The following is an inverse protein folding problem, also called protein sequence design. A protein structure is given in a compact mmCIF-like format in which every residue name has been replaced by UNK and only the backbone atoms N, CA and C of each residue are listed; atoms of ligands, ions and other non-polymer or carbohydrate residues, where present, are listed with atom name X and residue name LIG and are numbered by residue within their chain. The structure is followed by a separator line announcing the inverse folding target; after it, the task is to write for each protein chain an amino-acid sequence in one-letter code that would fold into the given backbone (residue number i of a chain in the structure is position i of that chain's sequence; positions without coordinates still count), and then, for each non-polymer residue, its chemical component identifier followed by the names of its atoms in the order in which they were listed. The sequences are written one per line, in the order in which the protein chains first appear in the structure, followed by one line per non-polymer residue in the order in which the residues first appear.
data_IF_582050307571
#
_entry.id   IF_582050307571
#
_cell.length_a   1.000
_cell.length_b   1.000
_cell.length_c   1.000
_cell.angle_alpha   90.00
_cell.angle_beta   90.00
_cell.angle_gamma   90.00
#
_symmetry.space_group_name_H-M   'P 1'
#
loop_
_entity.id
_entity.type
_entity.pdbx_description
1 polymer ?
#
# COMPACT_ATOMS: atom_id res chain seq x y z
N UNK A 1 -10.57 43.71 -15.73
CA UNK A 1 -9.14 43.58 -15.85
C UNK A 1 -8.77 42.12 -14.95
N UNK A 2 -8.43 40.62 -15.44
CA UNK A 2 -7.99 39.62 -15.03
C UNK A 2 -6.57 39.89 -14.82
N UNK A 3 -5.86 41.28 -15.58
CA UNK A 3 -4.18 41.18 -15.81
C UNK A 3 -3.91 42.17 -14.75
N UNK A 4 -4.10 42.36 -13.59
CA UNK A 4 -4.16 43.13 -12.69
C UNK A 4 -3.14 42.37 -11.92
N UNK A 5 -2.00 43.38 -10.99
CA UNK A 5 -1.17 42.83 -10.16
C UNK A 5 -1.45 41.95 -9.18
N UNK A 6 -2.61 42.69 -8.91
CA UNK A 6 -2.97 42.42 -7.64
C UNK A 6 -3.84 40.92 -7.81
N UNK A 7 -4.96 40.70 -9.01
CA UNK A 7 -5.43 39.34 -9.08
C UNK A 7 -4.38 38.64 -9.18
N UNK A 8 -3.40 38.76 -10.29
CA UNK A 8 -2.00 37.63 -10.24
C UNK A 8 -1.62 36.90 -9.15
N UNK A 9 -1.62 38.53 -7.76
CA UNK A 9 -1.12 38.12 -6.25
C UNK A 9 -2.55 37.03 -5.36
N UNK A 10 -3.14 37.50 -6.12
CA UNK A 10 -4.70 36.55 -4.70
C UNK A 10 -4.47 35.20 -5.33
N UNK A 11 -4.04 34.93 -6.85
CA UNK A 11 -4.07 33.35 -7.77
C UNK A 11 -3.26 32.63 -6.96
N UNK A 12 -2.00 33.69 -6.76
CA UNK A 12 -0.65 32.78 -6.41
C UNK A 12 -1.03 32.64 -4.56
N UNK A 13 -1.24 33.48 -4.10
CA UNK A 13 -1.59 33.62 -2.84
C UNK A 13 -2.11 31.73 -2.38
N UNK A 14 -3.74 31.64 -3.21
CA UNK A 14 -4.22 30.60 -2.75
C UNK A 14 -4.05 29.54 -2.92
N UNK A 15 -2.62 29.38 -4.52
CA UNK A 15 -2.64 28.20 -4.77
C UNK A 15 -1.61 27.73 -4.06
N UNK A 16 -0.45 29.07 -3.00
CA UNK A 16 0.41 28.75 -2.32
C UNK A 16 -0.47 27.74 -0.85
N UNK A 17 -1.60 28.84 -0.09
CA UNK A 17 -2.34 28.15 0.83
C UNK A 17 -2.88 26.77 0.48
N UNK A 18 -3.46 26.49 -0.33
CA UNK A 18 -4.10 25.18 -0.80
C UNK A 18 -2.64 24.21 -1.12
N UNK A 19 -1.80 24.64 -1.79
CA UNK A 19 -0.55 23.35 -1.65
C UNK A 19 -0.18 23.07 -0.11
N UNK A 20 0.28 24.10 0.66
CA UNK A 20 0.57 24.19 2.10
C UNK A 20 -0.82 23.06 2.94
N UNK A 21 -1.77 23.54 2.61
CA UNK A 21 -2.81 22.95 2.85
C UNK A 21 -3.06 20.77 3.04
N UNK A 22 -2.78 20.72 1.76
CA UNK A 22 -2.81 19.58 0.62
C UNK A 22 -1.64 18.62 1.43
N UNK A 23 -0.40 19.20 1.21
CA UNK A 23 1.29 18.80 2.21
C UNK A 23 0.93 18.31 4.28
N UNK A 24 -0.17 19.43 4.57
CA UNK A 24 -0.43 19.08 6.21
C UNK A 24 -1.37 18.22 6.29
N UNK A 25 -2.18 17.85 4.96
CA UNK A 25 -3.47 16.86 5.20
C UNK A 25 -2.65 15.81 4.15
N UNK A 26 -1.84 15.10 3.80
CA UNK A 26 -1.43 14.23 3.35
C UNK A 26 -0.28 13.56 4.22
N UNK A 27 0.49 14.28 4.75
CA UNK A 27 1.25 14.18 5.85
C UNK A 27 0.53 13.07 7.34
N UNK A 28 -0.64 14.09 7.62
CA UNK A 28 -1.61 13.05 8.52
C UNK A 28 -2.26 12.36 8.00
N UNK A 29 -2.65 11.93 6.94
CA UNK A 29 -3.40 10.65 6.30
C UNK A 29 -2.09 9.45 6.21
N UNK A 30 -0.80 9.87 5.68
CA UNK A 30 0.06 9.16 6.01
C UNK A 30 0.44 8.62 6.74
N UNK A 31 0.72 9.31 8.28
CA UNK A 31 1.11 9.31 9.78
C UNK A 31 -0.42 8.20 9.77
N UNK A 32 -1.84 7.92 9.67
CA UNK A 32 -2.68 7.07 9.93
C UNK A 32 -2.49 6.04 9.09
N UNK A 33 -2.07 5.71 8.23
CA UNK A 33 -2.11 4.52 7.18
C UNK A 33 -0.63 3.96 7.91
N UNK A 34 0.37 4.10 8.24
CA UNK A 34 1.41 3.89 8.59
C UNK A 34 1.36 3.38 9.64
N UNK A 35 0.23 4.05 10.84
CA UNK A 35 0.11 3.33 11.96
C UNK A 35 -0.93 2.03 11.90
N UNK A 36 -2.06 1.85 10.64
CA UNK A 36 -2.63 0.96 10.65
C UNK A 36 -2.03 -0.28 10.08
N UNK A 37 -1.09 -0.33 8.82
CA UNK A 37 -0.01 -1.02 8.85
C UNK A 37 0.46 -1.55 10.07
N UNK A 38 1.25 -1.41 10.75
CA UNK A 38 1.62 -1.47 11.93
C UNK A 38 0.83 -2.08 12.66
N UNK A 39 -0.47 -1.97 13.18
CA UNK A 39 -1.78 -2.28 13.67
C UNK A 39 -1.84 -3.74 13.16
N UNK A 40 -2.07 -3.70 11.99
CA UNK A 40 -2.54 -5.63 11.04
C UNK A 40 -1.64 -6.21 11.27
N UNK A 41 0.37 -5.97 11.33
CA UNK A 41 1.13 -6.73 11.36
C UNK A 41 1.17 -6.98 12.72
N UNK A 42 0.59 -6.29 13.63
CA UNK A 42 0.39 -6.86 15.01
C UNK A 42 -0.80 -7.66 15.54
N UNK A 43 -1.28 -8.32 13.89
CA UNK A 43 -2.80 -8.61 14.23
C UNK A 43 -3.49 -8.42 14.49
N UNK A 44 -3.67 -6.81 15.30
CA UNK A 44 -5.35 -5.98 15.78
C UNK A 44 -5.36 -5.60 14.21
N UNK A 45 -6.25 -6.16 13.74
CA UNK A 45 -6.97 -5.91 12.97
C UNK A 45 -8.04 -4.87 13.11
N UNK A 46 -9.06 -5.00 14.67
CA UNK A 46 -9.95 -3.87 14.38
C UNK A 46 -9.38 -2.58 14.84
N UNK A 47 -8.17 -2.36 15.26
CA UNK A 47 -7.77 -0.76 15.64
C UNK A 47 -7.11 -0.42 14.04
N UNK A 48 -6.56 -1.63 13.22
CA UNK A 48 -6.15 -1.35 11.74
C UNK A 48 -7.34 -0.24 10.98
N UNK A 49 -8.59 -0.92 10.92
CA UNK A 49 -9.72 -1.00 10.16
C UNK A 49 -10.21 0.31 11.02
N UNK A 50 -9.75 0.49 12.15
CA UNK A 50 -10.52 2.12 12.90
C UNK A 50 -9.60 3.13 12.63
N UNK A 51 -8.48 3.01 12.05
CA UNK A 51 -7.79 3.91 11.36
C UNK A 51 -7.78 4.22 9.90
N UNK A 52 -8.20 3.02 9.20
CA UNK A 52 -8.50 3.22 8.13
C UNK A 52 -9.77 4.51 7.52
N UNK A 53 -11.30 3.84 8.42
CA UNK A 53 -11.64 4.43 8.52
C UNK A 53 -11.40 5.89 9.14
N UNK A 54 -10.99 6.54 10.02
CA UNK A 54 -10.45 7.78 10.13
C UNK A 54 -9.52 8.28 9.38
N UNK A 55 -8.59 7.79 8.31
CA UNK A 55 -8.12 8.01 6.98
C UNK A 55 -8.97 8.50 6.07
N UNK A 56 -10.03 7.98 5.80
CA UNK A 56 -11.29 7.99 4.48
C UNK A 56 -11.75 9.11 4.95
N UNK A 57 -12.15 9.35 6.41
CA UNK A 57 -13.04 10.45 6.43
C UNK A 57 -12.08 11.44 6.27
N UNK A 58 -10.58 11.43 6.79
CA UNK A 58 -10.04 12.67 6.69
C UNK A 58 -9.22 13.13 5.00
N UNK A 59 -9.47 12.00 4.24
CA UNK A 59 -9.37 11.95 2.99
C UNK A 59 -10.30 12.62 2.18
N UNK A 60 -11.31 12.53 2.42
CA UNK A 60 -12.46 13.09 1.61
C UNK A 60 -13.17 14.17 2.45
N UNK A 61 -12.41 14.75 3.79
CA UNK A 61 -12.83 16.23 4.33
C UNK A 61 -11.97 17.16 3.58
N UNK A 62 -10.38 16.48 3.34
CA UNK A 62 -9.57 17.16 2.60
C UNK A 62 -9.65 17.46 0.97
N UNK A 63 -10.09 16.72 0.20
CA UNK A 63 -10.88 16.97 -0.72
C UNK A 63 -12.03 18.31 -0.77
N UNK A 64 -12.99 18.15 -0.28
CA UNK A 64 -13.78 19.06 0.19
C UNK A 64 -13.19 20.50 0.22
N UNK A 65 -12.37 20.42 0.94
CA UNK A 65 -11.19 21.48 1.18
C UNK A 65 -11.00 22.08 0.47
N UNK A 66 -9.81 21.47 -0.45
CA UNK A 66 -9.21 21.63 -1.61
C UNK A 66 -9.90 22.60 -3.13
N UNK A 67 -11.60 21.85 -2.82
CA UNK A 67 -12.03 21.99 -4.21
C UNK A 67 -12.62 23.16 -3.82
N UNK A 68 -12.81 23.81 -2.46
CA UNK A 68 -13.07 24.89 -2.40
C UNK A 68 -12.15 25.88 -2.20
N UNK A 69 -11.37 25.82 -1.98
CA UNK A 69 -10.11 26.65 -2.26
C UNK A 69 -9.66 27.37 -4.15
N UNK A 70 -9.90 26.56 -4.39
CA UNK A 70 -9.48 26.49 -6.54
C UNK A 70 -10.15 25.55 -7.20
N UNK A 71 -10.61 25.32 -8.01
CA UNK A 71 -11.05 24.37 -8.86
C UNK A 71 -9.88 24.02 -9.81
N UNK A 72 -9.33 24.84 -10.03
CA UNK A 72 -7.85 23.81 -10.86
C UNK A 72 -6.61 23.67 -9.79
N UNK A 73 -6.46 23.61 -8.82
CA UNK A 73 -5.28 22.74 -7.56
C UNK A 73 -4.77 21.31 -8.54
N UNK A 74 -4.09 21.59 -9.17
CA UNK A 74 -2.87 20.21 -9.08
C UNK A 74 -2.58 19.49 -7.87
N UNK A 75 -3.32 18.61 -7.45
CA UNK A 75 -3.58 17.85 -6.67
C UNK A 75 -2.65 16.87 -6.56
N UNK A 76 -1.69 17.34 -7.04
CA UNK A 76 -0.06 15.98 -7.30
C UNK A 76 0.27 15.57 -6.07
N UNK A 77 0.64 16.99 -5.21
CA UNK A 77 1.21 17.12 -3.65
C UNK A 77 0.25 16.00 -2.47
N UNK A 78 -0.88 15.38 -3.00
CA UNK A 78 -1.94 14.85 -2.10
C UNK A 78 -2.19 13.37 -2.59
N UNK A 79 -1.30 13.09 -3.45
CA UNK A 79 -1.23 11.24 -4.05
C UNK A 79 -0.63 11.06 -3.37
N UNK A 80 0.64 11.10 -2.75
CA UNK A 80 1.42 10.05 -1.45
C UNK A 80 0.43 9.69 -0.20
N UNK A 81 -0.81 10.79 -0.12
CA UNK A 81 -1.72 10.32 1.03
C UNK A 81 -2.28 9.38 0.36
N UNK A 82 -2.82 9.68 -0.27
CA UNK A 82 -3.83 9.08 -0.59
C UNK A 82 -3.46 7.20 -1.56
N UNK A 83 -2.27 7.44 -1.79
CA UNK A 83 -1.28 6.15 -2.36
C UNK A 83 -1.03 5.38 -0.82
N UNK A 84 -0.58 6.32 0.04
CA UNK A 84 -0.35 5.39 1.74
C UNK A 84 -1.81 4.61 2.33
N UNK A 85 -2.84 5.37 2.04
CA UNK A 85 -4.14 5.12 2.51
C UNK A 85 -4.91 4.03 1.82
N UNK A 86 -4.39 4.01 0.14
CA UNK A 86 -4.51 2.17 -0.78
C UNK A 86 -3.82 1.22 0.10
N UNK A 87 -2.42 1.91 0.16
CA UNK A 87 -1.37 1.03 0.68
C UNK A 87 -2.04 -0.20 1.90
N UNK A 88 -2.63 0.86 3.05
CA UNK A 88 -3.23 0.20 4.53
C UNK A 88 -4.30 -0.40 4.28
N UNK A 89 -4.92 -0.46 3.31
CA UNK A 89 -6.35 -0.98 3.06
C UNK A 89 -6.27 -2.57 2.01
N UNK A 90 -5.55 -2.28 1.39
CA UNK A 90 -4.83 -3.34 0.33
C UNK A 90 -4.32 -4.21 1.57
N UNK A 91 -3.05 -3.85 2.27
CA UNK A 91 -2.38 -4.35 2.83
C UNK A 91 -3.33 -5.20 4.05
N UNK A 92 -4.05 -4.78 5.19
CA UNK A 92 -5.17 -5.08 5.85
C UNK A 92 -5.91 -6.15 5.01
N UNK A 93 -6.69 -6.14 3.68
CA UNK A 93 -7.46 -6.94 3.08
C UNK A 93 -6.57 -8.21 2.92
N UNK A 94 -5.29 -8.45 2.29
CA UNK A 94 -4.26 -9.51 2.31
C UNK A 94 -4.36 -9.99 3.62
N UNK A 95 -3.92 -9.59 4.49
CA UNK A 95 -3.52 -10.33 5.53
C UNK A 95 -5.02 -10.55 6.84
N UNK A 96 -6.17 -10.20 6.29
CA UNK A 96 -7.22 -10.39 7.27
C UNK A 96 -8.79 -10.60 6.22
N UNK A 97 -9.61 -10.94 7.15
CA UNK A 97 -11.16 -11.07 5.93
C UNK A 97 -11.75 -9.82 5.76
N UNK A 98 -10.37 -8.54 5.96
CA UNK A 98 -11.32 -7.05 5.28
C UNK A 98 -11.70 -7.01 4.25
N UNK A 99 -13.00 -7.19 3.75
CA UNK A 99 -13.70 -6.66 2.61
C UNK A 99 -12.99 -5.31 1.86
N UNK A 100 -12.98 -5.18 0.74
CA UNK A 100 -12.98 -4.37 -0.07
C UNK A 100 -14.12 -3.73 -0.58
N UNK A 101 -14.62 -2.77 -0.88
CA UNK A 101 -15.61 -2.83 -1.42
C UNK A 101 -15.94 -1.16 -2.45
N UNK A 102 -16.42 -1.47 -3.26
CA UNK A 102 -16.77 -0.86 -4.63
C UNK A 102 -16.64 0.98 -4.35
N UNK A 103 -17.51 0.64 -3.39
CA UNK A 103 -17.49 2.51 -2.81
C UNK A 103 -16.66 2.66 -2.21
N UNK A 104 -15.60 1.87 -1.51
CA UNK A 104 -14.13 2.30 -0.88
C UNK A 104 -13.20 2.95 -2.06
N UNK A 105 -13.05 1.69 -3.39
CA UNK A 105 -11.88 2.14 -4.56
C UNK A 105 -12.22 3.16 -4.94
N UNK A 106 -13.50 3.50 -5.50
CA UNK A 106 -13.89 4.87 -6.29
C UNK A 106 -13.63 6.07 -5.56
N UNK A 107 -13.19 5.99 -4.27
CA UNK A 107 -12.67 7.66 -3.44
C UNK A 107 -11.02 7.87 -3.79
N UNK A 108 -10.31 6.81 -5.01
CA UNK A 108 -9.22 7.12 -5.01
C UNK A 108 -8.58 7.36 -6.40
N UNK A 109 -7.75 7.60 -6.81
CA UNK A 109 -7.14 7.92 -8.20
C UNK A 109 -6.61 6.52 -8.73
N UNK A 110 -6.92 6.01 -10.01
CA UNK A 110 -5.88 4.80 -9.98
C UNK A 110 -4.87 4.67 -10.13
N UNK A 111 -3.66 5.66 -10.42
CA UNK A 111 -2.46 5.77 -10.05
C UNK A 111 -2.34 5.27 -8.23
N UNK A 112 -2.98 5.86 -7.67
CA UNK A 112 -2.91 5.82 -5.72
C UNK A 112 -3.32 4.44 -5.69
N UNK A 113 -3.92 3.33 -6.62
CA UNK A 113 -4.81 2.63 -6.52
C UNK A 113 -4.12 1.81 -6.50
N UNK A 114 -2.96 1.43 -7.93
CA UNK A 114 -2.58 0.48 -8.33
C UNK A 114 -0.99 0.78 -7.94
N UNK A 115 -0.55 1.51 -7.38
CA UNK A 115 0.73 2.11 -6.58
C UNK A 115 0.38 1.28 -5.18
N UNK A 116 -0.04 2.16 -4.61
CA UNK A 116 -0.62 1.45 -3.26
C UNK A 116 -0.58 -0.02 -3.06
N UNK A 117 -1.90 -0.60 -3.85
CA UNK A 117 -2.04 -2.31 -3.96
C UNK A 117 -0.36 -2.90 -4.27
N UNK A 118 0.66 -2.68 -5.01
CA UNK A 118 2.12 -2.88 -4.93
C UNK A 118 2.53 -2.82 -3.78
N UNK A 119 2.69 -1.79 -3.57
CA UNK A 119 3.67 -1.27 -1.96
C UNK A 119 3.20 -2.30 -1.21
N UNK A 120 1.61 -2.57 -0.93
CA UNK A 120 1.44 -3.32 0.29
C UNK A 120 0.99 -4.98 -0.43
N UNK A 121 1.51 -5.25 -1.24
CA UNK A 121 2.29 -6.47 -1.72
C UNK A 121 3.54 -7.08 -1.29
N UNK A 122 4.51 -6.06 -1.53
CA UNK A 122 5.60 -5.50 -1.29
C UNK A 122 5.60 -5.47 0.39
N UNK A 123 4.91 -5.44 1.10
CA UNK A 123 4.73 -5.29 2.79
C UNK A 123 4.75 -6.91 3.82
N UNK A 124 3.96 -7.43 2.28
CA UNK A 124 3.91 -9.05 2.51
C UNK A 124 4.73 -9.83 3.07
N UNK A 125 6.04 -9.32 2.42
CA UNK A 125 7.53 -9.84 2.34
C UNK A 125 7.76 -9.99 4.01
N UNK A 126 7.78 -9.02 4.72
CA UNK A 126 7.71 -8.68 6.32
C UNK A 126 7.31 -9.78 6.91
N UNK A 127 5.95 -9.70 6.55
CA UNK A 127 4.47 -11.15 7.63
C UNK A 127 5.06 -12.12 6.97
N UNK A 128 5.73 -12.80 5.54
CA UNK A 128 6.10 -13.75 5.26
C UNK A 128 7.43 -14.33 5.47
N UNK A 129 8.23 -13.46 6.15
CA UNK A 129 9.45 -13.44 7.25
C UNK A 129 8.99 -14.00 8.70
N UNK A 130 8.12 -13.14 9.12
CA UNK A 130 7.78 -13.28 10.32
C UNK A 130 6.89 -14.94 10.53
N UNK A 131 6.04 -15.24 9.50
CA UNK A 131 5.13 -16.49 9.38
C UNK A 131 6.62 -17.77 9.14
N UNK A 132 8.05 -17.30 8.79
CA UNK A 132 9.04 -18.63 8.56
C UNK A 132 9.23 -18.64 10.02
N UNK A 133 9.62 -17.72 10.47
CA UNK A 133 10.34 -17.54 12.35
C UNK A 133 9.49 -18.33 13.09
N UNK A 134 8.05 -18.19 12.75
CA UNK A 134 6.78 -18.67 13.39
C UNK A 134 6.71 -20.67 13.25
N UNK A 135 7.70 -20.37 12.25
CA UNK A 135 7.32 -22.10 11.25
C UNK A 135 6.32 -22.21 10.85
N UNK A 136 5.35 -21.30 9.90
CA UNK A 136 4.47 -21.61 9.59
C UNK A 136 4.67 -21.37 7.65
N UNK A 137 5.11 -21.97 7.76
CA UNK A 137 6.07 -22.40 5.96
C UNK A 137 4.77 -21.89 4.86
N UNK A 138 3.42 -23.13 5.29
CA UNK A 138 2.42 -22.61 4.26
C UNK A 138 1.81 -20.97 4.33
N UNK A 139 1.39 -20.33 5.45
CA UNK A 139 1.33 -19.02 4.97
C UNK A 139 2.41 -18.34 4.84
N UNK A 140 3.71 -18.43 4.53
CA UNK A 140 4.45 -17.92 4.01
C UNK A 140 4.35 -18.14 2.36
N UNK A 141 4.24 -19.33 2.05
CA UNK A 141 3.88 -19.49 0.88
C UNK A 141 2.92 -19.08 -0.12
N UNK A 142 1.41 -19.15 0.46
CA UNK A 142 0.24 -18.43 0.52
C UNK A 142 0.48 -16.93 0.38
N UNK A 143 0.98 -16.23 1.15
CA UNK A 143 1.63 -15.05 1.04
C UNK A 143 2.45 -14.67 -0.33
N UNK A 144 3.30 -15.53 -0.99
CA UNK A 144 4.40 -15.32 -2.15
C UNK A 144 3.37 -15.44 -3.33
N UNK A 145 2.30 -16.38 -3.40
CA UNK A 145 1.34 -16.65 -4.19
C UNK A 145 0.29 -15.39 -4.74
N UNK A 146 0.07 -14.69 -3.65
CA UNK A 146 -0.88 -13.41 -3.26
C UNK A 146 0.29 -12.23 -3.97
N UNK A 147 1.37 -12.28 -3.55
CA UNK A 147 2.21 -11.10 -4.07
C UNK A 147 2.72 -11.64 -5.37
N UNK A 148 2.59 -12.89 -6.27
CA UNK A 148 2.50 -13.04 -7.50
C UNK A 148 1.27 -12.63 -8.22
N UNK A 149 0.01 -12.54 -7.74
CA UNK A 149 -0.69 -12.55 -8.27
C UNK A 149 -0.87 -11.04 -8.54
N UNK A 150 -0.63 -10.32 -7.65
CA UNK A 150 -0.64 -8.70 -7.61
C UNK A 150 0.36 -8.42 -8.62
N UNK A 151 1.63 -9.12 -9.24
CA UNK A 151 2.85 -8.72 -10.23
C UNK A 151 1.69 -8.65 -11.63
N UNK A 152 1.42 -10.28 -11.50
CA UNK A 152 0.51 -10.60 -13.32
C UNK A 152 -0.52 -9.70 -12.95
N UNK A 153 -1.40 -9.17 -12.49
CA UNK A 153 -2.54 -8.43 -12.54
C UNK A 153 -1.63 -6.95 -12.66
N UNK A 154 -0.62 -6.30 -12.31
CA UNK A 154 0.14 -4.90 -12.37
C UNK A 154 0.45 -5.11 -13.73
N UNK A 155 0.79 -6.22 -14.43
CA UNK A 155 2.05 -6.52 -15.51
C UNK A 155 0.74 -6.07 -16.81
N UNK A 156 -0.87 -6.83 -16.28
CA UNK A 156 -1.63 -6.80 -17.80
C UNK A 156 -2.23 -5.78 -17.72
N UNK A 157 -1.85 -4.14 -17.35
CA UNK A 157 -2.29 -2.85 -17.45
C UNK A 157 -1.61 -2.33 -18.51
N UNK A 158 -1.99 -2.21 -19.38
CA UNK A 158 -1.18 -1.97 -20.44
C UNK A 158 -1.70 0.00 -20.95
N UNK A 159 -1.37 0.29 -20.31
CA UNK A 159 -1.38 2.32 -20.26
C UNK A 159 -0.59 3.03 -20.24
N UNK A 160 -0.38 4.23 -21.22
CA UNK A 160 0.10 5.08 -20.77
C UNK A 160 1.07 5.50 -19.84
N UNK A 161 2.13 5.67 -20.01
CA UNK A 161 2.84 6.39 -18.60
C UNK A 161 2.30 7.39 -17.81
N UNK A 162 1.81 8.71 -18.44
CA UNK A 162 1.18 9.49 -18.45
C UNK A 162 -0.26 9.51 -17.21
N UNK A 163 -0.77 8.26 -17.44
CA UNK A 163 -1.43 7.94 -16.82
C UNK A 163 -1.39 6.98 -15.35
N UNK A 164 -0.69 6.16 -15.71
CA UNK A 164 0.24 5.30 -14.82
C UNK A 164 0.92 6.06 -13.82
N UNK A 165 1.65 6.89 -13.84
CA UNK A 165 2.44 7.81 -13.40
C UNK A 165 3.67 6.83 -12.67
N UNK A 166 4.26 6.01 -13.06
CA UNK A 166 6.00 5.14 -12.68
C UNK A 166 5.34 4.04 -12.18
N UNK A 167 3.78 3.63 -12.51
CA UNK A 167 3.52 1.99 -12.42
C UNK A 167 4.52 1.00 -13.04
N UNK A 168 5.08 0.92 -13.71
CA UNK A 168 5.88 0.08 -14.14
C UNK A 168 7.07 0.14 -13.72
N UNK A 169 8.09 1.05 -12.96
CA UNK A 169 8.92 1.21 -12.35
C UNK A 169 8.72 0.66 -10.98
N UNK A 170 6.85 0.77 -10.46
CA UNK A 170 6.60 0.35 -8.87
C UNK A 170 6.18 -1.33 -8.93
N UNK A 171 5.99 -1.97 -10.36
CA UNK A 171 5.78 -3.15 -10.48
C UNK A 171 6.80 -3.82 -10.67
N UNK A 172 8.29 -3.38 -11.29
CA UNK A 172 9.83 -3.92 -11.57
C UNK A 172 10.61 -3.67 -9.62
N UNK A 173 10.07 -3.25 -9.21
CA UNK A 173 9.88 -3.11 -7.59
C UNK A 173 9.39 -4.21 -7.03
N UNK A 174 8.02 -4.48 -7.08
CA UNK A 174 7.39 -5.72 -6.53
C UNK A 174 7.96 -6.66 -6.85
N UNK A 175 8.41 -7.07 -8.22
CA UNK A 175 9.28 -7.86 -8.73
C UNK A 175 10.37 -8.44 -8.07
N UNK A 176 11.31 -7.56 -8.00
CA UNK A 176 12.43 -7.51 -7.19
C UNK A 176 12.55 -8.16 -5.61
N UNK A 177 11.34 -7.71 -5.19
CA UNK A 177 10.71 -7.72 -3.58
C UNK A 177 10.42 -9.50 -3.82
N UNK A 178 9.66 -9.94 -4.96
CA UNK A 178 8.55 -11.57 -4.67
C UNK A 178 10.17 -12.29 -5.04
N UNK A 179 11.15 -12.09 -5.52
CA UNK A 179 11.85 -12.78 -6.27
C UNK A 179 13.23 -13.23 -5.03
N UNK A 180 12.80 -12.14 -4.01
CA UNK A 180 14.06 -12.12 -2.34
C UNK A 180 13.43 -12.83 -1.72
N UNK A 181 11.94 -12.63 -1.18
CA UNK A 181 11.02 -13.67 -0.53
C UNK A 181 11.15 -15.21 -1.17
N UNK A 182 10.79 -15.35 -2.34
CA UNK A 182 10.75 -16.57 -2.57
C UNK A 182 12.01 -17.41 -2.53
N UNK A 183 13.26 -16.78 -2.69
CA UNK A 183 14.50 -17.38 -2.57
C UNK A 183 14.42 -17.82 -0.54
N UNK A 184 13.82 -16.85 0.18
CA UNK A 184 14.09 -16.98 1.67
C UNK A 184 12.96 -18.28 1.99
N UNK A 185 12.09 -17.93 1.33
CA UNK A 185 10.58 -19.35 1.39
C UNK A 185 11.69 -20.36 1.17
N UNK A 186 12.07 -20.50 0.29
CA UNK A 186 12.93 -21.73 -0.40
C UNK A 186 13.73 -22.58 0.68
N UNK A 187 15.04 -21.73 0.96
CA UNK A 187 15.71 -21.68 2.09
C UNK A 187 15.22 -22.43 3.19
N UNK A 188 14.11 -21.62 3.67
CA UNK A 188 13.27 -22.38 5.14
C UNK A 188 12.61 -24.01 4.80
N UNK A 189 12.15 -24.00 3.25
CA UNK A 189 11.45 -25.00 3.17
C UNK A 189 12.34 -26.76 2.88
N UNK A 190 13.61 -26.24 2.22
CA UNK A 190 14.56 -27.17 2.26
C UNK A 190 15.06 -27.52 3.73
N UNK A 191 15.58 -26.38 4.25
CA UNK A 191 15.74 -26.84 5.51
C UNK A 191 15.08 -27.65 6.79
N UNK A 192 13.16 -26.97 6.63
CA UNK A 192 12.50 -27.99 7.35
C UNK A 192 12.69 -29.69 6.69
N UNK A 193 12.42 -29.76 5.30
CA UNK A 193 12.84 -31.03 5.18
C UNK A 193 13.84 -31.58 5.23
N UNK A 194 14.89 -31.08 5.93
CA UNK A 194 16.14 -31.65 6.04
C UNK A 194 15.89 -32.38 7.64
N UNK A 195 15.45 -30.82 8.73
CA UNK A 195 15.16 -31.50 9.92
C UNK A 195 14.15 -32.82 9.91
N UNK A 196 13.13 -33.01 9.17
CA UNK A 196 12.00 -33.74 9.31
C UNK A 196 13.00 -35.26 8.75
N UNK A 197 13.46 -35.41 7.90
CA UNK A 197 14.48 -36.96 7.59
C UNK A 197 15.27 -36.67 8.79
N UNK A 198 16.07 -35.92 9.04
CA UNK A 198 17.01 -36.49 10.37
C UNK A 198 16.19 -36.95 11.66
N UNK A 199 14.96 -36.33 11.90
CA UNK A 199 14.06 -36.80 13.35
C UNK A 199 13.64 -38.26 12.64
N UNK A 200 13.19 -38.38 11.25
CA UNK A 200 12.70 -39.69 10.69
C UNK A 200 13.86 -41.06 11.07
N UNK A 201 15.04 -40.64 10.77
CA UNK A 201 15.90 -41.45 10.91
C UNK A 201 16.62 -41.94 12.47
N UNK A 202 16.90 -40.86 12.91
CA UNK A 202 16.98 -41.05 14.65
C UNK A 202 16.33 -41.60 14.91
N UNK A 203 14.63 -41.67 14.83
CA UNK A 203 13.52 -42.93 15.18
C UNK A 203 13.89 -44.17 14.84
N UNK A 204 14.59 -44.41 13.31
CA UNK A 204 14.97 -45.82 13.07
C UNK A 204 16.05 -46.51 14.13
N UNK A 205 17.32 -45.61 14.39
CA UNK A 205 17.87 -46.21 15.17
C UNK A 205 17.57 -46.67 17.00
N UNK A 206 17.06 -45.70 17.18
CA UNK A 206 15.83 -45.91 18.38
C UNK A 206 15.26 -47.38 18.33
#
# INVERSE_FOLDING_TARGET
DVWSSRGLGDVYKRQHLARELGLSLSREIIGISSRSIRSAQRKDFKNAEKLINEGIKKLNSANKKLKSISLDINTTFFLDGEKELCEAIFFLSFVSNYKLTSTKIDLFSPSSLLKGMAEAASELRRTSLDNIRENNLKMSENYLDLMNEVVDLLESIDYPEGVTQGLRRTTDQLRSVVERTRGDITIALQRNQLEEKIETFLKKID
#
